data_IF_038104997950
#
_entry.id   IF_038104997950
#
_cell.length_a   1.000
_cell.length_b   1.000
_cell.length_c   1.000
_cell.angle_alpha   90.00
_cell.angle_beta   90.00
_cell.angle_gamma   90.00
#
_symmetry.space_group_name_H-M   'P 1'
#
loop_
_entity.id
_entity.type
_entity.pdbx_description
1 polymer ?
#
# COMPACT_ATOMS: atom_id res chain seq x y z
N UNK A 1 -24.50 5.59 58.72
CA UNK A 1 -24.67 4.39 57.90
C UNK A 1 -25.88 4.84 56.89
N UNK A 2 -25.49 5.26 55.79
CA UNK A 2 -24.78 4.71 54.42
C UNK A 2 -26.08 3.78 53.95
N UNK A 3 -27.16 4.41 53.23
CA UNK A 3 -27.85 4.33 52.10
C UNK A 3 -26.74 4.58 50.45
N UNK A 4 -27.21 3.15 50.38
CA UNK A 4 -26.79 2.40 49.22
C UNK A 4 -26.66 3.45 47.85
N UNK A 5 -25.53 3.44 47.04
CA UNK A 5 -24.87 3.46 46.25
C UNK A 5 -25.47 4.01 44.83
N UNK A 6 -25.71 5.29 44.10
CA UNK A 6 -26.37 5.42 43.25
C UNK A 6 -25.22 4.73 42.17
N UNK A 7 -26.61 4.43 41.37
CA UNK A 7 -25.80 3.19 39.84
C UNK A 7 -26.38 4.28 38.96
N UNK A 8 -24.76 4.67 38.83
CA UNK A 8 -24.59 5.47 37.31
C UNK A 8 -24.95 4.54 36.45
N UNK A 9 -25.57 4.70 35.16
CA UNK A 9 -25.71 4.29 34.20
C UNK A 9 -24.31 3.99 33.54
N UNK A 10 -23.98 2.41 33.13
CA UNK A 10 -23.05 2.11 32.72
C UNK A 10 -22.65 2.73 30.88
N UNK A 11 -22.06 3.77 31.25
CA UNK A 11 -21.30 4.22 30.20
C UNK A 11 -20.95 3.60 28.91
N UNK A 12 -21.59 3.28 28.24
CA UNK A 12 -21.13 2.41 27.15
C UNK A 12 -20.12 2.64 26.56
N UNK A 13 -18.88 2.37 26.23
CA UNK A 13 -17.60 2.66 25.41
C UNK A 13 -17.83 2.69 24.26
N UNK A 14 -18.52 3.04 23.50
CA UNK A 14 -18.86 3.01 22.44
C UNK A 14 -16.91 2.49 21.47
N UNK A 15 -16.37 1.41 21.66
CA UNK A 15 -15.21 1.38 20.92
C UNK A 15 -15.04 1.90 19.81
N UNK A 16 -14.30 2.62 19.50
CA UNK A 16 -13.50 3.25 18.16
C UNK A 16 -13.87 2.26 17.01
N UNK A 17 -14.86 2.30 16.50
CA UNK A 17 -15.11 1.83 14.84
C UNK A 17 -14.42 1.96 14.18
N UNK A 18 -13.06 0.90 13.89
CA UNK A 18 -11.97 1.36 13.18
C UNK A 18 -13.08 0.45 12.04
N UNK A 19 -13.49 1.59 11.43
CA UNK A 19 -13.63 1.11 9.79
C UNK A 19 -12.58 0.33 8.70
N UNK A 20 -12.52 -0.65 8.92
CA UNK A 20 -11.50 -1.67 8.19
C UNK A 20 -11.15 -1.07 6.94
N UNK A 21 -10.97 0.04 6.37
CA UNK A 21 -10.70 0.20 4.96
C UNK A 21 -9.82 -1.09 4.44
N UNK A 22 -10.54 -1.83 3.76
CA UNK A 22 -9.81 -2.85 3.82
C UNK A 22 -9.66 -2.76 1.73
N UNK A 23 -8.21 -1.93 1.60
CA UNK A 23 -7.63 -1.16 0.65
C UNK A 23 -7.85 -2.81 -0.20
N UNK A 24 -8.65 -2.29 -1.57
CA UNK A 24 -8.72 -3.73 -2.47
C UNK A 24 -7.34 -3.35 -3.06
N UNK A 25 -7.04 -4.38 -3.62
CA UNK A 25 -6.06 -5.57 -4.47
C UNK A 25 -5.17 -4.21 -5.65
N UNK A 26 -5.97 -3.80 -6.08
CA UNK A 26 -6.32 -2.40 -7.10
C UNK A 26 -5.26 -1.06 -6.30
N UNK A 27 -5.84 -0.85 -5.33
CA UNK A 27 -5.69 0.30 -4.29
C UNK A 27 -3.77 0.31 -3.77
N UNK A 28 -4.29 -1.05 -3.36
CA UNK A 28 -2.68 -1.06 -2.99
C UNK A 28 -1.54 -1.24 -4.16
N UNK A 29 -1.91 -2.27 -5.33
CA UNK A 29 -1.03 -1.92 -6.70
C UNK A 29 -0.79 -0.33 -7.36
N UNK A 30 -1.98 0.40 -7.29
CA UNK A 30 -1.25 1.95 -7.89
C UNK A 30 -0.53 2.39 -6.40
N UNK A 31 -1.14 2.22 -5.23
CA UNK A 31 0.09 3.06 -4.25
C UNK A 31 1.67 2.54 -4.37
N UNK A 32 1.79 1.40 -4.73
CA UNK A 32 2.79 0.47 -4.84
C UNK A 32 3.39 0.84 -6.22
N UNK A 33 2.73 1.15 -7.12
CA UNK A 33 3.24 1.65 -8.55
C UNK A 33 4.01 3.05 -8.22
N UNK A 34 3.15 3.94 -7.26
CA UNK A 34 3.56 5.37 -7.19
C UNK A 34 4.80 5.62 -6.10
N UNK A 35 5.00 4.64 -5.29
CA UNK A 35 6.70 4.58 -4.47
C UNK A 35 7.57 3.68 -5.51
N UNK A 36 7.24 2.71 -6.58
CA UNK A 36 8.09 2.50 -7.03
C UNK A 36 8.82 3.72 -8.57
N UNK A 37 8.47 4.42 -8.45
CA UNK A 37 8.67 5.65 -9.54
C UNK A 37 9.36 6.51 -8.93
N UNK A 38 8.98 6.69 -7.61
CA UNK A 38 9.98 7.48 -6.60
C UNK A 38 11.49 6.96 -6.41
N UNK A 39 11.68 5.36 -6.31
CA UNK A 39 12.44 4.32 -5.55
C UNK A 39 13.28 4.67 -6.86
N UNK A 40 12.52 4.49 -8.32
CA UNK A 40 13.41 4.15 -9.65
C UNK A 40 13.76 5.50 -10.52
N UNK A 41 13.60 6.76 -9.55
CA UNK A 41 13.36 7.82 -10.83
C UNK A 41 15.56 7.81 -11.00
N UNK A 42 15.35 8.25 -12.24
CA UNK A 42 17.06 8.54 -12.39
C UNK A 42 18.39 7.68 -12.49
N UNK A 43 17.52 6.00 -11.95
CA UNK A 43 18.05 4.59 -12.59
C UNK A 43 17.65 4.58 -13.68
N UNK A 44 19.06 3.13 -14.13
CA UNK A 44 18.64 2.68 -15.43
C UNK A 44 17.96 1.45 -15.65
N UNK A 45 17.30 0.72 -16.44
CA UNK A 45 16.50 0.19 -16.75
C UNK A 45 16.50 -1.72 -16.08
N UNK A 46 18.45 -1.70 -15.84
CA UNK A 46 18.37 -2.88 -14.88
C UNK A 46 18.01 -2.72 -13.73
N UNK A 47 18.17 -2.07 -12.59
CA UNK A 47 18.16 -0.99 -11.55
C UNK A 47 16.16 -1.04 -11.38
N UNK A 48 15.85 -0.28 -12.07
CA UNK A 48 14.34 -0.55 -12.68
C UNK A 48 13.67 -2.00 -12.05
N UNK A 49 13.90 -2.90 -13.51
CA UNK A 49 13.71 -4.09 -13.60
C UNK A 49 13.88 -4.92 -12.02
N UNK A 50 14.79 -4.68 -11.53
CA UNK A 50 15.30 -5.41 -10.23
C UNK A 50 14.20 -5.29 -9.20
N UNK A 51 14.07 -3.26 -9.16
CA UNK A 51 13.05 -3.31 -7.95
C UNK A 51 11.68 -3.37 -8.26
N UNK A 52 10.98 -3.49 -9.42
CA UNK A 52 9.66 -3.86 -9.46
C UNK A 52 9.56 -5.06 -9.08
N UNK A 53 10.38 -6.02 -10.05
CA UNK A 53 10.37 -7.36 -9.35
C UNK A 53 10.23 -7.79 -7.62
N UNK A 54 11.68 -6.97 -7.08
CA UNK A 54 11.65 -7.20 -5.30
C UNK A 54 10.76 -6.81 -5.12
N UNK A 55 10.37 -5.69 -5.03
CA UNK A 55 9.00 -5.02 -4.76
C UNK A 55 7.50 -5.43 -4.44
N UNK A 56 7.35 -6.28 -5.56
CA UNK A 56 6.19 -6.92 -6.07
C UNK A 56 6.38 -8.64 -5.43
N UNK A 57 7.44 -9.13 -5.11
CA UNK A 57 8.02 -10.70 -4.46
C UNK A 57 7.72 -9.85 -2.90
N UNK A 58 8.42 -9.05 -2.13
CA UNK A 58 8.18 -8.38 -0.56
C UNK A 58 6.35 -8.33 -0.49
N UNK A 59 6.19 -7.76 -1.51
CA UNK A 59 4.41 -7.63 -1.19
C UNK A 59 2.85 -8.43 -1.19
N UNK A 60 4.15 -9.61 -1.85
CA UNK A 60 3.17 -10.63 -2.42
C UNK A 60 1.98 -10.45 -3.20
N UNK A 61 1.55 -9.16 -3.67
CA UNK A 61 0.60 -8.78 -4.86
C UNK A 61 1.48 -9.79 -6.01
N UNK A 62 0.01 -10.84 -6.59
CA UNK A 62 -0.02 -11.28 -7.57
C UNK A 62 0.12 -10.50 -9.20
N UNK A 63 1.03 -10.24 -9.97
CA UNK A 63 1.27 -9.67 -10.77
C UNK A 63 0.93 -10.80 -11.70
N UNK A 64 0.86 -10.41 -13.06
CA UNK A 64 1.47 -11.26 -14.58
C UNK A 64 2.39 -10.79 -14.74
N UNK A 65 3.37 -11.28 -15.46
CA UNK A 65 4.59 -11.21 -16.31
C UNK A 65 4.33 -10.17 -17.38
N UNK A 66 2.95 -10.12 -17.94
CA UNK A 66 3.01 -9.47 -18.95
C UNK A 66 2.54 -7.87 -18.37
N UNK A 67 2.08 -7.98 -17.39
CA UNK A 67 2.05 -6.29 -16.34
C UNK A 67 3.37 -6.01 -15.65
N UNK A 68 3.72 -7.06 -15.44
CA UNK A 68 5.43 -6.77 -14.50
C UNK A 68 6.47 -5.80 -15.64
N UNK A 69 6.36 -6.39 -17.53
CA UNK A 69 7.40 -6.26 -17.76
C UNK A 69 6.61 -4.75 -18.62
N UNK A 70 5.21 -4.57 -18.63
CA UNK A 70 5.01 -3.27 -19.18
C UNK A 70 5.20 -2.30 -17.90
N UNK A 71 5.16 -2.56 -16.88
CA UNK A 71 5.68 -1.84 -15.81
C UNK A 71 7.18 -1.05 -15.84
N UNK A 72 7.68 -2.37 -15.77
CA UNK A 72 9.03 -2.08 -16.49
C UNK A 72 9.64 -1.10 -17.23
N UNK A 73 9.11 -1.12 -18.71
CA UNK A 73 9.52 -0.46 -19.68
C UNK A 73 8.33 0.79 -19.27
N UNK A 74 7.47 1.10 -18.81
CA UNK A 74 6.80 2.28 -18.53
C UNK A 74 7.83 3.23 -18.01
N UNK A 75 8.46 2.80 -16.31
CA UNK A 75 9.24 3.45 -15.52
C UNK A 75 10.41 3.50 -16.38
N UNK A 76 10.75 2.77 -17.02
CA UNK A 76 12.57 3.14 -17.96
C UNK A 76 11.93 4.02 -18.76
N UNK A 77 11.23 4.19 -19.12
CA UNK A 77 10.62 5.19 -20.55
C UNK A 77 11.02 6.02 -20.02
N UNK A 78 9.79 6.59 -18.59
CA UNK A 78 10.02 8.13 -17.63
C UNK A 78 11.49 8.32 -17.61
N UNK A 79 12.58 7.95 -17.65
CA UNK A 79 13.66 8.17 -17.46
C UNK A 79 14.57 8.90 -18.80
N UNK A 80 13.32 8.48 -19.99
CA UNK A 80 14.20 9.02 -20.99
C UNK A 80 13.81 10.27 -21.37
N UNK A 81 13.24 10.76 -20.73
CA UNK A 81 12.24 12.45 -20.93
C UNK A 81 12.83 13.21 -20.21
N UNK A 82 13.91 13.07 -19.37
CA UNK A 82 14.63 14.83 -18.94
C UNK A 82 16.10 14.62 -19.97
#
# INVERSE_FOLDING_TARGET
MSDTHDTTPAETQDEPRLDLHQTSDQERLDGLIAQLRADVAGQNAATVDKAVRGRLAETGVPAEEEVILALIAELAADQATD
#
